data_IF_656626328102
#
_entry.id   IF_656626328102
#
_cell.length_a   1.000
_cell.length_b   1.000
_cell.length_c   1.000
_cell.angle_alpha   90.00
_cell.angle_beta   90.00
_cell.angle_gamma   90.00
#
_symmetry.space_group_name_H-M   'P 1'
#
loop_
_entity.id
_entity.type
_entity.pdbx_description
1 polymer ?
#
# COMPACT_ATOMS: atom_id res chain seq x y z
N UNK A 1 4.32 2.22 -24.72
CA UNK A 1 3.96 2.97 -24.06
C UNK A 1 2.56 2.63 -22.63
N UNK A 2 3.22 2.37 -21.47
CA UNK A 2 2.74 1.75 -20.27
C UNK A 2 2.35 2.74 -19.45
N UNK A 3 1.46 3.39 -19.86
CA UNK A 3 1.17 4.89 -19.10
C UNK A 3 0.62 4.23 -17.88
N UNK A 4 1.70 4.47 -16.87
CA UNK A 4 1.46 5.72 -15.90
C UNK A 4 0.30 4.90 -14.87
N UNK A 5 1.00 4.71 -14.09
CA UNK A 5 0.75 4.35 -11.92
C UNK A 5 1.41 5.58 -12.06
N UNK A 6 0.64 6.42 -11.48
CA UNK A 6 1.03 8.04 -11.15
C UNK A 6 1.42 7.76 -9.76
N UNK A 7 2.05 9.20 -9.34
CA UNK A 7 3.21 8.97 -8.10
C UNK A 7 2.78 8.13 -6.98
N UNK A 8 1.83 8.45 -6.63
CA UNK A 8 0.86 8.15 -5.99
C UNK A 8 0.75 6.09 -5.65
N UNK A 9 1.29 5.50 -6.80
CA UNK A 9 1.64 4.75 -6.17
C UNK A 9 2.75 4.13 -6.32
N UNK A 10 3.58 4.91 -6.65
CA UNK A 10 4.93 4.53 -6.17
C UNK A 10 5.34 5.51 -4.70
N UNK A 11 4.51 6.01 -4.33
CA UNK A 11 4.52 6.76 -2.32
C UNK A 11 3.86 5.15 -1.71
N UNK A 12 2.59 4.68 -2.44
CA UNK A 12 2.08 3.27 -1.69
C UNK A 12 3.12 2.15 -1.94
N UNK A 13 4.25 2.00 -2.93
CA UNK A 13 5.01 0.99 -2.93
C UNK A 13 6.21 1.27 -1.91
N UNK A 14 6.33 2.51 -1.72
CA UNK A 14 7.62 2.38 -1.06
C UNK A 14 7.27 2.73 0.26
N UNK A 15 6.08 3.13 1.09
CA UNK A 15 5.50 3.12 2.44
C UNK A 15 5.02 1.58 2.36
N UNK A 16 4.81 0.59 1.57
CA UNK A 16 5.11 -0.96 1.61
C UNK A 16 6.57 -1.27 2.18
N UNK A 17 7.17 -1.01 1.68
CA UNK A 17 8.71 -1.42 1.60
C UNK A 17 9.65 -0.91 2.93
N UNK A 18 9.16 0.04 3.29
CA UNK A 18 9.67 0.78 4.27
C UNK A 18 9.15 0.09 5.62
N UNK A 19 7.76 0.00 5.23
CA UNK A 19 7.01 -0.79 6.70
C UNK A 19 7.80 -2.61 7.24
N UNK A 20 7.06 -3.03 5.99
CA UNK A 20 8.22 -4.67 5.81
C UNK A 20 9.34 -4.32 6.36
N UNK A 21 10.25 -3.66 6.26
CA UNK A 21 11.66 -3.80 6.88
C UNK A 21 11.94 -3.06 7.74
N UNK A 22 11.09 -1.87 8.64
CA UNK A 22 10.88 -1.99 9.96
C UNK A 22 10.59 -3.12 10.14
N UNK A 23 8.94 -4.02 10.13
CA UNK A 23 9.38 -5.40 10.58
C UNK A 23 9.67 -6.44 10.31
N UNK A 24 10.45 -6.27 9.71
CA UNK A 24 11.58 -7.54 9.56
C UNK A 24 13.05 -7.39 10.47
N UNK A 25 13.52 -6.04 10.99
CA UNK A 25 13.75 -5.51 12.06
C UNK A 25 13.65 -5.70 13.78
N UNK A 26 12.08 -5.94 13.98
CA UNK A 26 11.58 -5.62 14.89
C UNK A 26 11.34 -7.18 14.99
N UNK A 27 11.16 -7.99 13.87
CA UNK A 27 10.76 -9.56 13.93
C UNK A 27 9.34 -9.80 14.21
N UNK A 28 8.58 -9.04 13.74
CA UNK A 28 7.24 -9.01 13.81
C UNK A 28 6.78 -9.42 12.47
N UNK A 29 5.65 -9.85 12.59
CA UNK A 29 5.05 -10.41 10.74
C UNK A 29 3.65 -9.63 10.38
N UNK A 30 3.96 -8.91 9.38
CA UNK A 30 2.94 -8.17 9.00
C UNK A 30 2.71 -9.29 8.07
N UNK A 31 0.75 -8.18 7.68
CA UNK A 31 -0.04 -8.72 6.90
C UNK A 31 0.81 -8.15 5.24
N UNK A 32 0.77 -9.66 4.33
CA UNK A 32 1.17 -9.06 3.03
C UNK A 32 0.58 -7.99 2.63
N UNK A 33 0.74 -6.81 1.54
CA UNK A 33 0.45 -5.67 1.44
C UNK A 33 -0.50 -6.10 0.23
N UNK A 34 -1.77 -5.07 0.24
CA UNK A 34 -2.48 -5.10 -0.68
C UNK A 34 -2.39 -5.48 -2.38
N UNK A 35 -2.68 -6.34 -2.97
CA UNK A 35 -2.00 -6.62 -4.58
C UNK A 35 -2.39 -5.49 -5.55
N UNK A 36 -2.03 -5.31 -6.43
CA UNK A 36 -2.16 -3.95 -6.79
C UNK A 36 -3.47 -4.05 -8.20
N UNK A 37 -4.09 -3.33 -8.87
CA UNK A 37 -5.04 -3.83 -9.46
C UNK A 37 -4.72 -3.64 -10.97
N UNK A 38 -5.04 -4.72 -11.61
CA UNK A 38 -4.68 -5.05 -13.13
C UNK A 38 -4.98 -3.71 -14.19
N UNK A 39 -5.76 -3.06 -14.14
CA UNK A 39 -6.40 -2.17 -14.94
C UNK A 39 -7.21 -1.01 -14.41
N UNK A 40 -6.82 0.72 -14.53
CA UNK A 40 -8.07 1.68 -13.96
C UNK A 40 -8.87 1.01 -15.47
N UNK A 41 -10.18 0.45 -14.86
CA UNK A 41 -11.29 0.23 -15.90
C UNK A 41 -11.56 1.65 -17.06
N UNK A 42 -11.09 2.76 -17.44
CA UNK A 42 -10.88 3.68 -18.31
C UNK A 42 -12.16 4.36 -18.00
N UNK A 43 -13.28 4.70 -17.46
CA UNK A 43 -14.40 4.99 -17.42
C UNK A 43 -14.10 6.11 -16.52
N UNK A 44 -12.70 7.12 -16.61
CA UNK A 44 -12.83 8.18 -16.00
C UNK A 44 -12.79 8.35 -14.21
N UNK A 45 -12.57 9.18 -13.61
CA UNK A 45 -11.56 8.96 -12.51
C UNK A 45 -12.88 9.04 -11.15
N UNK A 46 -13.85 9.06 -11.73
CA UNK A 46 -15.23 8.82 -11.07
C UNK A 46 -15.43 7.32 -10.00
N UNK A 47 -14.66 6.73 -9.80
CA UNK A 47 -14.96 4.76 -9.37
C UNK A 47 -13.53 4.23 -9.88
N UNK A 48 -12.69 4.31 -10.12
CA UNK A 48 -11.44 4.04 -10.72
C UNK A 48 -10.50 3.11 -9.44
N UNK A 49 -10.59 1.80 -9.76
CA UNK A 49 -10.04 0.97 -8.84
C UNK A 49 -8.87 1.09 -7.56
N UNK A 50 -8.29 2.03 -7.98
CA UNK A 50 -7.23 2.44 -7.47
C UNK A 50 -7.78 3.41 -6.24
N UNK A 51 -8.62 4.02 -6.20
CA UNK A 51 -9.74 4.52 -4.72
C UNK A 51 -9.37 3.48 -3.61
N UNK A 52 -9.84 2.34 -4.13
CA UNK A 52 -10.08 1.32 -2.85
C UNK A 52 -9.03 0.49 -2.67
N UNK A 53 -7.81 0.32 -3.76
CA UNK A 53 -6.27 0.26 -3.38
C UNK A 53 -5.53 1.22 -2.55
N UNK A 54 -5.79 2.07 -2.48
CA UNK A 54 -5.51 3.41 -1.55
C UNK A 54 -5.81 3.24 -0.43
N UNK A 55 -7.55 3.65 -0.16
CA UNK A 55 -7.77 3.20 1.12
C UNK A 55 -7.36 2.19 1.44
N UNK A 56 -6.99 0.85 0.96
CA UNK A 56 -6.64 -0.74 1.66
C UNK A 56 -5.07 -0.72 2.03
N UNK A 57 -4.34 0.31 1.40
CA UNK A 57 -2.94 0.00 1.23
C UNK A 57 -2.69 1.51 2.44
N UNK A 58 -3.31 2.61 2.90
CA UNK A 58 -3.57 3.50 4.00
C UNK A 58 -3.92 2.86 5.19
N UNK A 59 -4.77 2.21 5.08
CA UNK A 59 -5.32 1.04 6.40
C UNK A 59 -4.17 -0.05 6.71
N UNK A 60 -3.71 -0.41 5.77
CA UNK A 60 -2.36 -1.37 5.94
C UNK A 60 -1.38 -0.87 6.76
N UNK A 61 -0.86 0.65 6.04
CA UNK A 61 0.20 1.36 6.74
C UNK A 61 0.05 1.68 8.26
N UNK A 62 -1.23 2.07 8.65
CA UNK A 62 -1.82 2.25 9.63
C UNK A 62 -1.61 1.06 10.83
N UNK A 63 -2.57 -0.11 10.29
CA UNK A 63 -1.87 -1.30 11.01
C UNK A 63 -0.61 -1.91 11.06
N UNK A 64 0.33 -1.48 10.12
CA UNK A 64 2.07 -2.20 10.13
C UNK A 64 2.33 -1.21 11.19
N UNK A 65 2.09 0.04 11.34
CA UNK A 65 1.95 0.97 12.66
C UNK A 65 2.16 0.89 13.28
N UNK A 66 0.56 0.40 13.98
CA UNK A 66 0.11 -0.08 15.09
C UNK A 66 0.86 -1.35 15.98
N UNK A 67 0.78 -2.31 14.89
CA UNK A 67 1.66 -3.98 15.34
C UNK A 67 3.44 -3.71 15.57
N UNK A 68 4.24 -2.57 15.23
CA UNK A 68 5.49 -1.84 15.38
C UNK A 68 5.22 -0.88 16.43
N UNK A 69 4.20 -0.37 16.97
CA UNK A 69 4.18 0.40 18.10
C UNK A 69 3.99 -0.16 19.16
N UNK A 70 2.86 -1.54 19.13
CA UNK A 70 2.57 -2.27 20.34
C UNK A 70 3.81 -2.93 20.68
N UNK A 71 4.66 -3.56 19.69
CA UNK A 71 6.25 -4.02 19.94
C UNK A 71 7.12 -3.18 20.55
N UNK A 72 7.04 -1.71 21.30
CA UNK A 72 8.17 -0.74 21.59
C UNK A 72 7.97 -0.28 23.03
#
# INVERSE_FOLDING_TARGET
>A
MAQQAGPALQEARAAFALWQARAAQAGEQLRPPPPEPEGCCGRGCNGCVWEGFYAAAQYWCEEAQLRLDADA
#
